data_IF_510606273110
#
_entry.id   IF_510606273110
#
_cell.length_a   1.000
_cell.length_b   1.000
_cell.length_c   1.000
_cell.angle_alpha   90.00
_cell.angle_beta   90.00
_cell.angle_gamma   90.00
#
_symmetry.space_group_name_H-M   'P 1'
#
loop_
_entity.id
_entity.type
_entity.pdbx_description
1 polymer ?
#
# COMPACT_ATOMS: atom_id res chain seq x y z
N UNK A 1 13.82 -10.08 1.68
CA UNK A 1 13.53 -11.36 2.10
C UNK A 1 14.32 -12.15 2.84
N UNK A 2 15.76 -11.72 2.94
CA UNK A 2 16.53 -12.83 4.13
C UNK A 2 16.57 -12.21 5.44
N UNK A 3 16.49 -10.79 5.73
CA UNK A 3 16.27 -10.62 6.95
C UNK A 3 14.89 -10.46 7.64
N UNK A 4 14.08 -10.49 6.44
CA UNK A 4 12.72 -10.66 6.86
C UNK A 4 12.51 -12.43 7.70
N UNK A 5 13.10 -13.07 7.01
CA UNK A 5 13.17 -14.80 7.65
C UNK A 5 13.85 -14.73 8.74
N UNK A 6 14.73 -14.00 8.69
CA UNK A 6 16.02 -13.95 9.83
C UNK A 6 14.80 -14.03 11.39
N UNK A 7 13.98 -12.70 10.88
CA UNK A 7 13.26 -12.64 11.63
C UNK A 7 11.86 -12.95 12.21
N UNK A 8 11.50 -14.28 11.21
CA UNK A 8 10.53 -15.12 11.48
C UNK A 8 10.52 -16.33 12.54
N UNK A 9 9.36 -16.48 13.51
CA UNK A 9 9.34 -17.37 14.31
C UNK A 9 8.05 -17.82 14.31
N UNK A 10 7.81 -19.05 15.09
CA UNK A 10 6.52 -19.78 15.26
C UNK A 10 5.51 -19.05 16.33
N UNK A 11 5.81 -17.44 16.33
CA UNK A 11 5.17 -16.12 17.09
C UNK A 11 4.67 -15.43 15.95
N UNK A 12 5.37 -15.44 15.09
CA UNK A 12 5.26 -14.09 13.93
C UNK A 12 3.51 -14.18 13.47
N UNK A 13 2.71 -13.17 13.77
CA UNK A 13 1.97 -13.34 13.06
C UNK A 13 1.36 -12.98 11.79
N UNK A 14 2.27 -12.55 11.48
CA UNK A 14 2.34 -12.42 10.04
C UNK A 14 3.26 -11.00 9.27
N UNK A 15 3.46 -10.70 8.14
CA UNK A 15 5.01 -10.33 7.18
C UNK A 15 4.10 -8.70 6.84
N UNK A 16 4.25 -7.44 6.77
CA UNK A 16 3.91 -6.75 6.62
C UNK A 16 4.85 -5.38 5.92
N UNK A 17 5.03 -5.79 4.33
CA UNK A 17 5.43 -5.08 3.39
C UNK A 17 4.67 -3.29 2.79
N UNK A 18 5.67 -2.60 2.99
CA UNK A 18 5.22 -1.37 3.13
C UNK A 18 5.36 -0.67 1.30
N UNK A 19 3.99 -0.85 0.95
CA UNK A 19 3.93 -0.40 -0.39
C UNK A 19 4.07 0.88 -0.93
N UNK A 20 4.99 1.70 -0.51
CA UNK A 20 5.36 2.90 -0.53
C UNK A 20 5.65 3.70 0.68
N UNK A 21 6.96 3.20 0.76
CA UNK A 21 7.99 3.30 2.27
C UNK A 21 7.64 5.04 2.20
N UNK A 22 7.41 5.25 3.48
CA UNK A 22 7.49 6.84 3.86
C UNK A 22 8.32 8.00 3.70
N UNK A 23 9.88 7.37 4.16
CA UNK A 23 10.82 7.87 4.52
C UNK A 23 11.47 7.98 3.06
N UNK A 24 11.77 6.75 2.28
CA UNK A 24 12.58 7.14 1.07
C UNK A 24 11.32 7.11 -0.03
N UNK A 25 10.22 6.38 -0.21
CA UNK A 25 9.41 6.54 -0.98
C UNK A 25 9.40 5.13 -1.84
N UNK A 26 10.34 4.61 -1.78
CA UNK A 26 10.87 3.07 -2.65
C UNK A 26 9.43 2.37 -2.36
N UNK A 27 8.82 1.25 -3.03
CA UNK A 27 7.77 0.19 -2.63
C UNK A 27 8.81 -0.93 -2.45
N UNK A 28 8.40 -1.74 -1.34
CA UNK A 28 8.67 -2.95 -0.86
C UNK A 28 8.47 -3.93 -1.43
N UNK A 29 8.24 -4.55 -2.60
CA UNK A 29 7.73 -5.90 -3.24
C UNK A 29 7.60 -6.65 -3.17
N UNK A 30 6.26 -7.13 -2.85
CA UNK A 30 5.51 -8.24 -1.85
C UNK A 30 6.04 -9.51 -2.70
N UNK A 31 5.69 -9.81 -3.83
CA UNK A 31 6.48 -11.32 -4.60
C UNK A 31 7.68 -11.80 -3.90
N UNK A 32 8.94 -11.16 -4.14
CA UNK A 32 9.94 -11.47 -3.51
C UNK A 32 9.92 -12.32 -1.80
N UNK A 33 8.90 -11.64 -0.86
CA UNK A 33 8.33 -11.45 0.30
C UNK A 33 7.62 -13.26 0.58
N UNK A 34 6.42 -13.19 -0.32
CA UNK A 34 5.43 -13.99 -0.90
C UNK A 34 6.79 -15.16 -1.25
N UNK A 35 7.70 -15.71 -2.02
CA UNK A 35 7.96 -16.50 -2.41
C UNK A 35 9.10 -17.39 -1.37
N UNK A 36 9.73 -16.09 -0.41
CA UNK A 36 10.75 -16.40 0.73
C UNK A 36 9.83 -17.00 2.04
N UNK A 37 8.49 -16.59 2.08
CA UNK A 37 7.69 -17.45 3.12
C UNK A 37 7.19 -18.73 2.37
N UNK A 38 6.82 -18.65 1.06
CA UNK A 38 6.57 -20.16 0.54
C UNK A 38 7.68 -21.02 1.45
N UNK A 39 9.16 -21.03 0.57
CA UNK A 39 10.02 -21.51 0.96
C UNK A 39 10.53 -21.77 2.68
N UNK A 40 9.79 -20.72 3.25
CA UNK A 40 9.70 -21.26 4.58
C UNK A 40 9.25 -21.97 5.49
N UNK A 41 8.13 -21.56 4.81
CA UNK A 41 6.67 -22.88 5.32
C UNK A 41 7.24 -24.25 4.93
N UNK A 42 7.39 -24.77 3.98
CA UNK A 42 7.98 -26.14 3.26
C UNK A 42 9.49 -26.61 3.96
N UNK A 43 10.10 -25.30 4.53
CA UNK A 43 11.70 -26.09 5.27
C UNK A 43 11.14 -26.15 6.41
N UNK A 44 10.29 -25.62 7.13
CA UNK A 44 9.85 -25.53 8.54
C UNK A 44 8.61 -25.50 9.37
N UNK A 45 7.18 -25.72 8.31
CA UNK A 45 5.95 -26.14 8.88
C UNK A 45 5.51 -24.79 9.04
N UNK A 46 5.93 -23.73 9.30
CA UNK A 46 5.68 -22.21 10.27
C UNK A 46 4.73 -21.79 8.91
N UNK A 47 3.53 -21.23 8.82
CA UNK A 47 2.94 -20.68 7.44
C UNK A 47 2.32 -19.15 8.44
N UNK A 48 3.10 -18.17 7.30
CA UNK A 48 3.54 -16.70 7.43
C UNK A 48 2.34 -16.20 6.52
N UNK A 49 1.23 -15.30 6.85
CA UNK A 49 0.27 -14.77 5.92
C UNK A 49 1.11 -12.74 5.61
N UNK A 50 0.81 -12.12 5.27
CA UNK A 50 1.21 -11.07 4.61
C UNK A 50 0.04 -9.68 4.82
N UNK A 51 0.08 -8.77 5.27
CA UNK A 51 -0.21 -7.80 5.29
C UNK A 51 -0.07 -6.27 4.37
N UNK A 52 -0.66 -5.78 3.38
CA UNK A 52 -0.05 -5.17 2.74
C UNK A 52 -0.02 -3.64 3.14
N UNK A 53 1.01 -2.82 4.16
CA UNK A 53 0.93 -1.51 3.96
C UNK A 53 0.77 -0.92 2.53
N UNK A 54 -0.55 -0.37 1.99
CA UNK A 54 -0.38 0.04 0.43
C UNK A 54 -1.12 1.34 1.13
N UNK A 55 -0.69 2.38 2.30
CA UNK A 55 -1.36 3.97 2.65
C UNK A 55 -1.41 4.67 1.43
N UNK A 56 -0.34 4.83 0.81
CA UNK A 56 0.25 5.36 -0.45
C UNK A 56 0.22 4.36 -1.74
N UNK A 57 1.00 3.60 -1.72
CA UNK A 57 1.16 2.94 -3.01
C UNK A 57 -0.05 2.26 -3.92
N UNK A 58 -1.62 2.07 -3.20
CA UNK A 58 -2.64 1.23 -3.63
C UNK A 58 -3.33 2.22 -4.03
N UNK A 59 -3.24 3.37 -4.25
CA UNK A 59 -3.65 4.42 -5.17
C UNK A 59 -3.27 4.90 -6.78
N UNK A 60 -1.50 4.12 -6.33
CA UNK A 60 -0.63 4.30 -7.61
C UNK A 60 -0.82 3.31 -8.88
N UNK A 61 0.28 2.15 -8.04
CA UNK A 61 0.55 1.23 -8.79
C UNK A 61 -0.75 0.87 -9.71
N UNK A 62 -2.01 0.58 -9.51
CA UNK A 62 -3.31 0.24 -10.35
C UNK A 62 -2.85 0.72 -11.65
N UNK A 63 -2.72 1.94 -11.67
CA UNK A 63 -3.20 2.94 -12.79
C UNK A 63 -1.87 3.31 -13.41
N UNK A 64 -0.69 3.29 -12.86
CA UNK A 64 0.14 3.42 -13.83
C UNK A 64 1.36 2.67 -13.63
N UNK A 65 1.59 1.30 -13.03
CA UNK A 65 2.60 -0.12 -12.91
C UNK A 65 2.00 -0.83 -12.65
N UNK A 66 0.50 -1.34 -13.58
CA UNK A 66 -0.40 -2.54 -13.70
C UNK A 66 0.53 -4.34 -13.35
N UNK A 67 1.03 -3.79 -14.09
CA UNK A 67 2.32 -5.01 -13.83
C UNK A 67 2.81 -5.20 -12.79
N UNK A 68 3.12 -4.55 -11.78
CA UNK A 68 3.94 -4.75 -10.62
C UNK A 68 2.73 -5.84 -9.34
N UNK A 69 2.94 -7.13 -9.55
CA UNK A 69 2.21 -8.17 -8.31
C UNK A 69 2.40 -7.80 -7.07
N UNK A 70 1.62 -6.89 -6.29
CA UNK A 70 1.52 -6.56 -4.77
C UNK A 70 0.52 -6.66 -3.93
N UNK A 71 -0.62 -7.00 -5.01
CA UNK A 71 -2.22 -7.08 -3.99
C UNK A 71 -2.53 -8.31 -3.76
N UNK A 72 -3.55 -8.92 -4.15
CA UNK A 72 -4.49 -10.07 -3.14
C UNK A 72 -3.98 -11.03 -4.67
N UNK A 73 -3.39 -10.94 -6.02
CA UNK A 73 -3.06 -11.78 -7.07
C UNK A 73 -1.81 -12.73 -6.63
N UNK A 74 -1.31 -12.19 -5.20
CA UNK A 74 -0.39 -13.00 -4.00
C UNK A 74 -1.56 -13.86 -3.22
N UNK A 75 -1.34 -15.20 -3.00
CA UNK A 75 -1.84 -15.90 -1.70
C UNK A 75 -1.87 -15.51 -0.53
N UNK A 76 -0.60 -15.35 -0.23
CA UNK A 76 -0.16 -15.13 1.18
C UNK A 76 -0.45 -13.78 1.69
N UNK A 77 -1.41 -12.76 0.45
CA UNK A 77 -1.47 -11.59 0.84
C UNK A 77 -3.42 -11.35 1.40
N UNK A 78 -3.47 -11.06 3.01
CA UNK A 78 -4.88 -11.82 3.72
C UNK A 78 -5.59 -10.43 3.69
N UNK A 79 -4.69 -9.41 3.65
CA UNK A 79 -5.36 -8.01 3.54
C UNK A 79 -4.31 -6.73 3.32
N UNK A 80 -5.11 -5.81 3.28
CA UNK A 80 -4.35 -4.17 2.05
C UNK A 80 -4.66 -3.11 3.01
N UNK A 81 -4.06 -2.86 3.46
CA UNK A 81 -4.69 -0.95 3.98
C UNK A 81 -4.10 -0.18 3.09
N UNK A 82 -4.88 1.21 2.75
CA UNK A 82 -4.84 2.21 2.08
C UNK A 82 -5.32 3.51 2.16
N UNK A 83 -4.99 4.84 2.04
CA UNK A 83 -5.16 6.00 2.52
C UNK A 83 -5.67 7.10 1.26
N UNK A 84 -7.31 6.89 1.46
CA UNK A 84 -7.83 7.36 0.68
C UNK A 84 -7.43 9.10 0.71
N UNK A 85 -7.10 9.67 1.58
CA UNK A 85 -6.87 10.54 1.72
C UNK A 85 -5.05 11.77 1.03
N UNK A 86 -4.58 9.76 1.04
CA UNK A 86 -3.12 10.66 0.14
C UNK A 86 -3.37 10.48 -1.02
N UNK A 87 -3.14 9.41 -1.73
CA UNK A 87 -3.30 9.36 -3.55
C UNK A 87 -4.59 8.65 -3.92
N UNK A 88 -5.39 8.35 -2.84
CA UNK A 88 -6.65 8.30 -3.40
C UNK A 88 -7.60 9.61 -3.72
N UNK A 89 -7.16 10.39 -3.47
CA UNK A 89 -7.66 12.02 -3.62
C UNK A 89 -8.59 12.44 -2.92
N UNK A 90 -8.95 11.91 -2.00
CA UNK A 90 -9.97 12.26 -0.99
C UNK A 90 -9.47 13.45 0.29
N UNK A 91 -10.82 13.83 0.56
CA UNK A 91 -10.22 14.95 1.92
C UNK A 91 -9.29 14.29 3.32
N UNK A 92 -9.02 14.55 3.72
CA UNK A 92 -8.34 13.99 5.36
C UNK A 92 -9.31 13.49 5.98
N UNK A 93 -8.85 12.14 6.70
CA UNK A 93 -10.06 11.52 7.16
C UNK A 93 -10.91 10.25 6.44
N UNK A 94 -10.27 9.75 5.37
CA UNK A 94 -10.69 8.53 4.57
C UNK A 94 -9.46 8.04 4.80
N UNK A 95 -9.56 6.94 4.75
CA UNK A 95 -8.74 4.95 4.34
C UNK A 95 -9.83 3.74 4.24
N UNK A 96 -9.32 2.92 3.82
CA UNK A 96 -9.46 1.75 3.41
C UNK A 96 -8.70 0.70 3.47
N UNK A 97 -9.26 -0.33 4.57
CA UNK A 97 -8.76 -1.84 4.58
C UNK A 97 -9.73 -2.73 4.07
N UNK A 98 -8.99 -3.66 3.59
CA UNK A 98 -10.14 -4.69 2.51
C UNK A 98 -9.09 -6.16 2.96
N UNK A 99 -9.97 -7.07 3.67
CA UNK A 99 -9.67 -8.55 3.76
C UNK A 99 -9.64 -9.50 2.17
N UNK A 100 -8.93 -10.32 1.88
CA UNK A 100 -9.28 -11.22 1.17
C UNK A 100 -10.57 -12.05 0.52
N UNK A 101 -10.83 -12.13 2.06
CA UNK A 101 -11.89 -13.30 2.38
C UNK A 101 -12.48 -13.35 3.37
N UNK A 102 -13.54 -13.87 3.50
CA UNK A 102 -14.50 -13.99 5.37
C UNK A 102 -13.34 -14.78 6.20
N UNK A 103 -12.53 -15.09 5.83
CA UNK A 103 -11.66 -16.25 6.77
C UNK A 103 -10.62 -15.79 6.98
N UNK A 104 -10.08 -14.74 6.75
CA UNK A 104 -9.30 -13.93 6.75
C UNK A 104 -9.18 -12.84 7.85
N UNK A 105 -10.33 -12.16 8.30
CA UNK A 105 -11.22 -11.74 9.50
C UNK A 105 -12.05 -12.78 10.63
N UNK A 106 -11.41 -12.68 11.65
CA UNK A 106 -11.60 -13.86 12.78
C UNK A 106 -13.20 -12.96 13.08
N UNK A 107 -14.43 -13.83 13.18
CA UNK A 107 -15.64 -13.38 13.13
C UNK A 107 -16.06 -12.36 14.86
N UNK A 108 -15.10 -12.84 16.06
CA UNK A 108 -14.98 -12.48 17.12
C UNK A 108 -15.05 -11.00 16.88
N UNK A 109 -14.08 -10.38 16.06
CA UNK A 109 -13.64 -9.33 16.03
C UNK A 109 -15.27 -8.00 15.19
N UNK A 110 -15.73 -9.01 14.94
CA UNK A 110 -17.37 -8.63 13.87
C UNK A 110 -18.00 -8.12 15.25
N UNK A 111 -18.79 -6.86 15.39
CA UNK A 111 -20.20 -6.81 15.77
C UNK A 111 -21.11 -6.52 14.68
N UNK A 112 -21.99 -7.07 15.20
CA UNK A 112 -23.35 -7.33 14.32
C UNK A 112 -24.58 -5.89 14.59
N UNK A 113 -24.71 -5.07 13.76
CA UNK A 113 -25.81 -3.73 13.85
C UNK A 113 -27.30 -4.75 13.46
N UNK A 114 -28.21 -4.35 13.86
CA UNK A 114 -29.13 -4.64 13.17
C UNK A 114 -29.40 -3.10 12.07
N UNK A 115 -29.61 -3.93 10.47
CA UNK A 115 -30.06 -2.60 9.86
C UNK A 115 -30.76 -3.58 9.02
N UNK A 116 -31.97 -2.39 8.43
CA UNK A 116 -33.24 -2.94 7.46
C UNK A 116 -34.31 -4.03 8.04
N UNK A 117 -34.28 -4.60 8.67
CA UNK A 117 -34.68 -5.96 9.28
C UNK A 117 -33.40 -7.15 9.16
N UNK A 118 -32.28 -6.83 9.19
CA UNK A 118 -31.26 -8.12 9.25
C UNK A 118 -30.17 -7.02 9.62
N UNK A 119 -28.86 -8.55 9.47
CA UNK A 119 -27.73 -7.90 10.60
C UNK A 119 -26.84 -7.61 9.21
N UNK A 120 -25.93 -6.35 9.96
CA UNK A 120 -24.57 -6.22 8.87
C UNK A 120 -23.76 -6.09 10.05
N UNK A 121 -22.51 -6.37 9.67
CA UNK A 121 -20.79 -6.69 10.01
C UNK A 121 -20.22 -5.56 10.42
N UNK A 122 -20.30 -4.95 11.35
CA UNK A 122 -19.21 -3.59 11.55
C UNK A 122 -18.21 -4.54 12.37
N UNK A 123 -16.59 -4.10 11.65
CA UNK A 123 -15.48 -3.78 12.01
C UNK A 123 -14.69 -2.43 12.06
N UNK A 124 -14.37 -1.56 13.47
CA UNK A 124 -14.45 -0.77 13.78
C UNK A 124 -13.61 -0.28 15.29
N UNK A 125 -12.46 0.24 14.97
CA UNK A 125 -12.42 1.36 16.23
C UNK A 125 -13.33 2.11 16.30
N UNK A 126 -13.41 2.85 15.49
CA UNK A 126 -14.07 3.77 15.87
C UNK A 126 -15.74 3.77 16.01
N UNK A 127 -16.12 4.43 16.23
CA UNK A 127 -17.87 4.53 16.31
C UNK A 127 -18.33 5.97 15.54
N UNK A 128 -18.94 6.52 15.85
CA UNK A 128 -19.02 8.17 15.44
C UNK A 128 -18.33 8.66 14.68
N UNK A 129 -18.28 8.94 13.21
CA UNK A 129 -17.55 9.86 12.85
C UNK A 129 -17.99 10.15 11.30
N UNK A 130 -17.15 11.73 10.84
CA UNK A 130 -18.38 11.84 9.71
C UNK A 130 -17.73 11.36 8.05
N UNK A 131 -18.98 11.15 7.51
CA UNK A 131 -18.68 10.77 6.31
C UNK A 131 -18.52 11.00 5.29
N UNK A 132 -18.63 12.70 5.55
CA UNK A 132 -18.20 13.49 4.21
C UNK A 132 -16.47 12.97 3.29
N UNK A 133 -16.23 12.29 4.25
CA UNK A 133 -14.37 11.95 3.17
C UNK A 133 -14.88 10.67 2.26
N UNK A 134 -15.69 9.89 3.03
CA UNK A 134 -15.76 8.37 2.22
C UNK A 134 -17.29 8.69 1.29
N UNK A 135 -18.06 9.44 1.09
CA UNK A 135 -19.02 10.16 -0.11
C UNK A 135 -18.16 10.59 -1.35
N UNK A 136 -16.93 12.04 -1.07
CA UNK A 136 -16.04 12.24 -1.40
C UNK A 136 -15.02 11.14 -2.33
N UNK A 137 -14.42 10.11 -1.69
CA UNK A 137 -14.09 9.33 -2.16
C UNK A 137 -14.91 8.39 -3.40
N UNK A 138 -15.94 8.42 -2.92
CA UNK A 138 -16.87 7.63 -4.16
C UNK A 138 -16.97 8.72 -4.79
N UNK A 139 -17.51 10.02 -4.89
CA UNK A 139 -17.15 10.87 -5.70
C UNK A 139 -16.74 10.54 -6.70
N UNK A 140 -15.01 10.96 -5.88
CA UNK A 140 -13.79 10.76 -6.65
C UNK A 140 -13.58 9.24 -7.81
N UNK A 141 -13.99 8.40 -7.36
CA UNK A 141 -14.21 6.52 -8.07
C UNK A 141 -15.15 7.09 -9.10
N UNK A 142 -16.08 7.84 -9.13
CA UNK A 142 -17.19 8.01 -10.32
C UNK A 142 -16.89 9.17 -11.59
N UNK A 143 -16.36 10.30 -10.88
CA UNK A 143 -15.59 11.56 -11.53
C UNK A 143 -14.24 11.08 -12.08
N UNK A 144 -13.61 10.53 -12.16
CA UNK A 144 -11.90 10.19 -12.51
C UNK A 144 -12.28 8.80 -13.47
N UNK A 145 -12.91 7.60 -12.83
CA UNK A 145 -12.80 6.53 -13.30
C UNK A 145 -10.69 6.35 -13.25
N UNK A 146 -11.09 4.99 -14.24
CA UNK A 146 -9.50 4.87 -14.18
C UNK A 146 -8.66 5.52 -14.98
N UNK A 147 -9.21 6.11 -16.16
CA UNK A 147 -8.68 7.19 -16.55
C UNK A 147 -8.29 8.24 -16.03
N UNK A 148 -9.07 8.82 -15.19
CA UNK A 148 -8.87 10.10 -14.45
C UNK A 148 -7.89 10.06 -13.41
N UNK A 149 -7.68 8.61 -12.71
CA UNK A 149 -7.06 9.12 -11.95
C UNK A 149 -5.41 8.17 -12.34
N UNK A 150 -5.45 7.55 -13.06
CA UNK A 150 -4.22 7.37 -14.45
C UNK A 150 -3.04 8.48 -14.65
N UNK A 151 -4.32 9.68 -15.03
CA UNK A 151 -3.75 10.87 -15.45
C UNK A 151 -3.48 12.06 -14.40
N UNK A 152 -3.83 11.79 -13.10
CA UNK A 152 -3.25 12.34 -12.19
C UNK A 152 -1.94 11.96 -11.42
N UNK A 153 -2.39 10.87 -11.33
CA UNK A 153 -1.14 10.18 -11.23
C UNK A 153 0.21 10.27 -12.25
N UNK A 154 -0.06 9.90 -13.35
CA UNK A 154 1.18 10.21 -14.24
C UNK A 154 1.44 11.54 -14.09
N UNK A 155 0.47 12.36 -13.91
CA UNK A 155 1.35 14.13 -13.92
C UNK A 155 2.40 13.97 -12.65
N UNK A 156 1.83 13.32 -11.43
CA UNK A 156 1.98 13.51 -10.01
C UNK A 156 3.97 12.97 -10.56
N UNK A 157 4.24 11.54 -10.84
CA UNK A 157 5.21 11.08 -11.54
C UNK A 157 6.05 11.60 -12.23
N UNK A 158 5.21 12.40 -13.36
CA UNK A 158 6.22 13.18 -14.53
C UNK A 158 7.12 14.79 -13.58
N UNK A 159 5.77 15.20 -12.59
CA UNK A 159 6.73 16.16 -11.55
C UNK A 159 7.70 15.84 -10.74
N UNK A 160 7.78 14.70 -10.13
CA UNK A 160 8.57 14.21 -9.36
C UNK A 160 9.97 13.35 -10.13
N UNK A 161 9.77 13.25 -11.29
CA UNK A 161 10.84 12.77 -12.35
C UNK A 161 11.98 14.10 -12.81
N UNK A 162 10.98 15.21 -13.48
CA UNK A 162 11.58 16.29 -13.70
C UNK A 162 12.32 16.73 -12.97
N UNK A 163 11.52 16.99 -11.41
CA UNK A 163 12.93 17.47 -9.99
C UNK A 163 14.08 16.37 -9.88
N UNK A 164 13.76 15.41 -10.06
CA UNK A 164 15.04 13.67 -9.80
C UNK A 164 15.85 14.82 -10.86
N UNK A 165 15.75 15.18 -11.93
CA UNK A 165 16.61 15.20 -13.24
C UNK A 165 16.97 16.72 -13.05
N UNK A 166 16.43 17.69 -12.60
CA UNK A 166 17.00 18.88 -12.11
C UNK A 166 18.17 19.45 -11.36
N UNK A 167 17.70 18.05 -10.24
CA UNK A 167 18.12 18.45 -8.71
C UNK A 167 19.62 17.52 -9.26
N UNK A 168 19.46 16.18 -9.91
CA UNK A 168 20.82 15.91 -10.12
C UNK A 168 21.66 17.16 -10.80
N UNK A 169 21.97 17.80 -11.75
CA UNK A 169 22.63 18.74 -11.76
C UNK A 169 23.01 19.63 -11.22
N UNK A 170 22.90 19.62 -9.60
CA UNK A 170 22.64 20.68 -9.21
C UNK A 170 24.10 20.42 -8.07
N UNK A 171 24.44 19.20 -7.66
CA UNK A 171 25.57 18.42 -6.89
C UNK A 171 25.80 17.17 -7.20
N UNK A 172 26.57 16.76 -6.28
CA UNK A 172 27.22 15.60 -5.76
C UNK A 172 25.89 14.63 -5.07
N UNK A 173 24.76 14.42 -5.69
CA UNK A 173 24.07 13.82 -4.81
C UNK A 173 23.41 11.98 -5.10
N UNK A 174 23.31 11.56 -4.46
CA UNK A 174 22.75 10.30 -4.34
C UNK A 174 21.26 9.87 -4.13
N UNK A 175 21.03 9.46 -5.20
CA UNK A 175 19.32 9.45 -5.06
C UNK A 175 18.99 7.84 -4.54
N UNK A 176 18.25 7.70 -3.72
CA UNK A 176 16.86 6.88 -3.08
C UNK A 176 15.83 6.47 -3.96
N UNK A 177 15.70 7.45 -4.24
CA UNK A 177 13.96 7.15 -4.43
C UNK A 177 13.70 8.83 -5.65
N UNK A 178 13.45 8.72 -7.08
CA UNK A 178 13.64 9.26 -8.22
C UNK A 178 12.48 10.02 -8.68
N UNK A 179 11.38 9.34 -8.53
CA UNK A 179 10.03 9.31 -8.70
C UNK A 179 9.35 8.44 -9.88
N UNK A 180 9.92 7.11 -10.45
CA UNK A 180 9.86 6.29 -10.82
C UNK A 180 8.74 5.22 -10.54
N UNK A 181 7.49 5.08 -11.22
CA UNK A 181 6.03 4.60 -10.93
C UNK A 181 6.37 2.81 -10.98
N UNK A 182 8.21 2.72 -11.56
CA UNK A 182 7.85 0.92 -11.45
C UNK A 182 8.75 0.68 -9.74
N UNK A 183 9.15 2.08 -9.21
CA UNK A 183 10.18 1.44 -8.22
C UNK A 183 9.40 2.25 -6.84
N UNK A 184 8.64 2.88 -6.96
CA UNK A 184 8.24 3.83 -5.49
C UNK A 184 7.00 5.29 -5.72
N UNK A 185 6.71 5.20 -5.07
CA UNK A 185 5.47 6.78 -5.37
C UNK A 185 6.16 8.03 -5.69
N UNK A 186 5.70 8.92 -5.97
CA UNK A 186 5.80 10.24 -7.00
C UNK A 186 6.97 11.08 -5.53
N UNK A 187 7.99 10.96 -5.18
CA UNK A 187 8.59 11.49 -4.25
C UNK A 187 10.12 11.49 -4.74
N UNK A 188 11.06 12.52 -4.41
CA UNK A 188 12.27 12.45 -4.89
C UNK A 188 12.86 12.31 -3.79
N UNK A 189 13.90 11.40 -3.15
CA UNK A 189 14.55 11.23 -2.10
C UNK A 189 15.90 11.24 -2.03
N UNK A 190 17.35 11.84 -1.78
CA UNK A 190 18.35 11.73 -1.85
C UNK A 190 19.20 12.35 -0.86
N UNK A 191 20.88 12.09 -0.44
CA UNK A 191 21.74 12.67 0.07
C UNK A 191 22.95 12.85 -0.64
N UNK A 192 23.63 13.87 -0.25
CA UNK A 192 24.55 14.17 -0.66
C UNK A 192 25.70 12.91 -0.85
N UNK A 193 26.49 12.42 -1.64
CA UNK A 193 27.58 11.69 -1.78
C UNK A 193 28.66 11.57 -0.73
N UNK A 194 28.66 10.23 0.01
CA UNK A 194 29.69 10.16 1.06
C UNK A 194 31.11 11.03 0.43
N UNK A 195 31.52 11.91 1.43
CA UNK A 195 33.40 12.57 1.14
C UNK A 195 32.79 13.81 0.74
N UNK A 196 31.58 14.17 0.11
CA UNK A 196 31.29 15.95 -0.42
C UNK A 196 31.25 16.69 1.09
#
# INVERSE_FOLDING_TARGET
PKRMIEACDENTIGVVPTFGVTYTGNYEFPQPLHDALDKFQADTGIDIDMHIDAASGGFLAPFVAPDIVWDFRLPRVKSISASGHKFGLAPLGCGWVIWRDEEALPQELVFNVDYLGGQIGTFAINFSRPAGQVIAQYYEFLRLGREGYTKVQNASYQVAAYLADEIAKLGPYEFICTGRPDEGIPAVCFKLKDGE
#
